data_IF_164663360219
#
_entry.id   IF_164663360219
#
_cell.length_a   1.000
_cell.length_b   1.000
_cell.length_c   1.000
_cell.angle_alpha   90.00
_cell.angle_beta   90.00
_cell.angle_gamma   90.00
#
_symmetry.space_group_name_H-M   'P 1'
#
loop_
_entity.id
_entity.type
_entity.pdbx_description
1 polymer ?
#
# COMPACT_ATOMS: atom_id res chain seq x y z
N UNK A 1 -18.00 30.82 -28.49
CA UNK A 1 -17.84 31.10 -27.57
C UNK A 1 -17.19 29.53 -27.16
N UNK A 2 -15.56 30.48 -26.50
CA UNK A 2 -15.30 29.04 -25.55
C UNK A 2 -15.54 28.80 -24.83
N UNK A 3 -15.96 27.56 -24.25
CA UNK A 3 -16.03 26.86 -23.31
C UNK A 3 -14.42 26.99 -22.60
N UNK A 4 -15.25 28.02 -21.49
CA UNK A 4 -14.36 28.07 -20.39
C UNK A 4 -14.68 26.48 -19.27
N UNK A 5 -13.70 25.65 -19.37
CA UNK A 5 -13.16 24.61 -18.78
C UNK A 5 -13.36 25.35 -17.20
N UNK A 6 -14.71 24.58 -16.52
CA UNK A 6 -14.76 24.68 -15.36
C UNK A 6 -13.11 24.73 -14.64
N UNK A 7 -12.70 25.75 -13.94
CA UNK A 7 -10.81 25.24 -13.34
C UNK A 7 -11.25 25.84 -11.76
N UNK A 8 -12.17 24.40 -11.55
CA UNK A 8 -12.01 24.67 -9.88
C UNK A 8 -10.92 23.36 -9.51
N UNK A 9 -9.59 23.77 -9.52
CA UNK A 9 -8.79 22.70 -9.28
C UNK A 9 -9.26 22.61 -7.56
N UNK A 10 -9.41 20.96 -7.22
CA UNK A 10 -9.72 20.47 -6.47
C UNK A 10 -8.88 21.20 -5.04
N UNK A 11 -9.49 21.74 -3.95
CA UNK A 11 -8.28 21.73 -2.63
C UNK A 11 -7.61 20.48 -2.70
N UNK A 12 -7.73 19.05 -2.89
CA UNK A 12 -7.12 18.30 -2.77
C UNK A 12 -6.18 18.39 -3.61
N UNK A 13 -6.51 18.20 -5.34
CA UNK A 13 -5.43 18.35 -6.48
C UNK A 13 -4.02 19.61 -6.20
N UNK A 14 -4.56 20.90 -5.51
CA UNK A 14 -3.99 21.58 -5.03
C UNK A 14 -2.91 21.42 -4.05
N UNK A 15 -3.07 20.68 -2.87
CA UNK A 15 -2.48 19.75 -1.98
C UNK A 15 -1.96 19.30 -2.60
N UNK A 16 -1.68 18.47 -3.08
CA UNK A 16 -1.05 16.94 -3.47
C UNK A 16 0.20 17.58 -4.71
N UNK A 17 -0.36 18.56 -5.68
CA UNK A 17 0.36 19.48 -6.33
C UNK A 17 1.63 20.25 -5.08
N UNK A 18 1.09 20.82 -4.09
CA UNK A 18 2.24 21.68 -3.60
C UNK A 18 2.60 20.47 -2.53
N UNK A 19 2.66 19.36 -2.60
CA UNK A 19 3.15 18.37 -1.79
C UNK A 19 4.35 17.81 -2.11
N UNK A 20 3.59 17.29 -3.52
CA UNK A 20 4.88 17.11 -4.83
C UNK A 20 6.39 18.05 -5.10
N UNK A 21 5.45 19.65 -5.04
CA UNK A 21 6.34 20.60 -5.34
C UNK A 21 7.64 20.94 -3.94
N UNK A 22 7.14 20.30 -2.91
CA UNK A 22 8.28 20.55 -1.68
C UNK A 22 9.65 19.64 -1.81
N UNK A 23 9.09 18.24 -2.32
CA UNK A 23 10.60 17.63 -2.30
C UNK A 23 11.00 17.83 -3.56
N UNK A 24 12.89 18.13 -3.58
CA UNK A 24 13.38 17.89 -4.19
C UNK A 24 13.46 17.30 -5.53
N UNK A 25 13.70 16.12 -5.46
CA UNK A 25 13.57 15.46 -7.11
C UNK A 25 12.41 14.90 -7.51
N UNK A 26 11.60 15.56 -7.41
CA UNK A 26 9.93 15.63 -7.82
C UNK A 26 9.45 16.95 -8.59
N UNK A 27 10.92 18.26 -8.52
CA UNK A 27 10.65 20.34 -8.78
C UNK A 27 10.63 19.54 -10.39
N UNK A 28 10.79 18.76 -10.97
CA UNK A 28 10.60 18.46 -12.95
C UNK A 28 9.83 17.01 -13.17
N UNK A 29 9.56 16.48 -12.42
CA UNK A 29 8.60 15.63 -12.17
C UNK A 29 6.74 15.71 -12.41
N UNK A 30 6.48 15.80 -13.18
CA UNK A 30 4.81 15.19 -13.75
C UNK A 30 4.29 14.03 -12.61
N UNK A 31 3.14 13.97 -12.55
CA UNK A 31 2.37 12.90 -12.05
C UNK A 31 2.74 11.86 -12.81
N UNK A 32 2.65 11.70 -13.93
CA UNK A 32 3.06 10.79 -15.29
C UNK A 32 4.56 10.53 -15.30
N UNK A 33 5.56 10.84 -14.03
CA UNK A 33 6.39 10.43 -14.11
C UNK A 33 6.82 9.24 -13.11
N UNK A 34 5.86 9.29 -12.26
CA UNK A 34 5.98 8.43 -11.21
C UNK A 34 5.28 7.13 -11.30
N UNK A 35 5.92 6.34 -11.05
CA UNK A 35 5.09 4.63 -11.53
C UNK A 35 4.80 4.37 -12.82
N UNK A 36 5.66 5.11 -13.64
CA UNK A 36 5.88 4.69 -15.35
C UNK A 36 6.30 3.37 -15.26
N UNK A 37 5.36 2.29 -15.94
CA UNK A 37 5.18 1.20 -16.20
C UNK A 37 5.37 0.72 -17.74
N UNK A 38 5.66 2.08 -18.41
CA UNK A 38 6.26 1.26 -20.05
C UNK A 38 7.23 1.53 -20.11
N UNK A 39 8.32 2.39 -19.57
CA UNK A 39 9.85 2.43 -19.55
C UNK A 39 10.44 2.73 -17.80
N UNK A 40 9.82 1.61 -17.15
CA UNK A 40 10.42 1.27 -15.72
C UNK A 40 11.46 1.36 -16.01
N UNK A 41 12.34 2.32 -14.18
CA UNK A 41 13.85 2.43 -14.30
C UNK A 41 14.74 0.92 -13.90
N UNK A 42 13.63 0.02 -13.82
CA UNK A 42 14.08 -1.14 -13.27
C UNK A 42 13.46 -2.30 -14.02
N UNK A 43 14.46 -2.97 -15.20
CA UNK A 43 14.03 -4.46 -15.71
C UNK A 43 13.21 -5.43 -15.41
N UNK A 44 13.66 -5.33 -13.54
CA UNK A 44 12.99 -6.46 -13.07
C UNK A 44 11.29 -6.01 -12.72
N UNK A 45 10.99 -5.48 -12.78
CA UNK A 45 9.11 -4.87 -12.35
C UNK A 45 8.40 -5.75 -13.03
N UNK A 46 8.80 -5.36 -14.23
CA UNK A 46 7.73 -6.02 -15.33
C UNK A 46 7.78 -7.99 -15.31
N UNK A 47 8.70 -8.21 -14.69
CA UNK A 47 9.00 -9.92 -14.53
C UNK A 47 8.58 -10.15 -13.37
N UNK A 48 8.69 -9.46 -12.15
CA UNK A 48 7.76 -9.25 -10.91
C UNK A 48 6.29 -9.08 -10.61
N UNK A 49 6.07 -8.34 -11.41
CA UNK A 49 4.43 -8.33 -11.72
C UNK A 49 4.07 -9.54 -12.76
N UNK A 50 4.66 -10.18 -13.56
CA UNK A 50 4.43 -11.56 -14.24
C UNK A 50 4.37 -12.46 -13.61
N UNK A 51 5.03 -12.45 -12.53
CA UNK A 51 5.03 -13.77 -11.26
C UNK A 51 3.82 -13.45 -10.25
N UNK A 52 3.64 -12.07 -10.06
CA UNK A 52 2.55 -11.61 -9.20
C UNK A 52 1.29 -12.11 -9.41
N UNK A 53 0.68 -11.74 -10.72
CA UNK A 53 -0.38 -12.31 -11.71
C UNK A 53 -0.49 -13.47 -12.08
N UNK A 54 0.74 -14.31 -12.26
CA UNK A 54 0.52 -15.71 -12.30
C UNK A 54 0.08 -16.35 -11.24
N UNK A 55 0.55 -15.83 -10.14
CA UNK A 55 0.41 -16.86 -9.00
C UNK A 55 -0.54 -16.53 -7.53
N UNK A 56 -1.01 -15.48 -8.06
CA UNK A 56 -1.95 -14.66 -6.82
C UNK A 56 -3.33 -15.34 -7.65
N UNK A 57 -3.53 -16.63 -7.03
CA UNK A 57 -5.12 -16.96 -7.13
C UNK A 57 -5.72 -16.93 -6.03
N UNK A 58 -6.68 -17.10 -5.91
CA UNK A 58 -7.85 -17.74 -4.62
C UNK A 58 -7.32 -18.33 -3.63
N UNK A 59 -7.04 -19.50 -3.98
CA UNK A 59 -6.30 -20.21 -3.28
C UNK A 59 -5.09 -20.14 -2.59
N UNK A 60 -4.32 -19.75 -3.33
CA UNK A 60 -2.99 -18.86 -2.87
C UNK A 60 -3.07 -18.28 -1.84
N UNK A 61 -4.22 -17.27 -1.87
CA UNK A 61 -4.52 -15.74 -1.11
C UNK A 61 -5.19 -16.53 0.43
N UNK A 62 -6.01 -17.33 0.24
CA UNK A 62 -6.73 -18.21 1.21
C UNK A 62 -5.86 -18.52 2.27
N UNK A 63 -4.80 -19.73 1.44
CA UNK A 63 -3.90 -20.42 2.17
C UNK A 63 -2.48 -19.44 2.68
N UNK A 64 -2.14 -18.50 2.25
CA UNK A 64 -1.74 -17.59 2.86
C UNK A 64 -2.08 -16.72 4.29
N UNK A 65 -3.27 -16.48 3.44
CA UNK A 65 -4.27 -15.50 4.96
C UNK A 65 -4.26 -16.47 6.31
N UNK A 66 -4.75 -18.07 6.24
CA UNK A 66 -4.60 -19.10 7.14
C UNK A 66 -2.86 -19.30 7.97
N UNK A 67 -2.08 -19.20 7.22
CA UNK A 67 -0.55 -19.24 7.54
C UNK A 67 -0.11 -18.33 8.12
N UNK A 68 -0.49 -17.00 7.85
CA UNK A 68 0.13 -15.60 8.70
C UNK A 68 -0.48 -15.03 9.83
N UNK A 69 -1.61 -15.01 9.74
CA UNK A 69 -3.05 -14.39 10.27
C UNK A 69 -2.98 -15.19 12.07
N UNK A 70 -2.09 -16.00 12.13
CA UNK A 70 -2.18 -16.67 13.62
C UNK A 70 -0.62 -15.78 14.52
N UNK A 71 0.45 -14.93 13.71
CA UNK A 71 1.13 -14.07 14.17
C UNK A 71 2.19 -15.02 15.07
N UNK A 72 2.57 -15.97 14.34
CA UNK A 72 3.42 -16.68 15.08
C UNK A 72 4.55 -16.90 14.52
N UNK A 73 5.21 -15.94 13.96
CA UNK A 73 7.05 -16.35 13.55
C UNK A 73 7.85 -15.27 14.07
N UNK A 74 7.42 -14.33 15.01
CA UNK A 74 8.15 -13.78 15.53
C UNK A 74 7.20 -12.70 16.90
N UNK A 75 7.69 -12.16 17.36
CA UNK A 75 7.74 -11.39 18.74
C UNK A 75 8.62 -9.92 18.96
N UNK A 76 8.22 -9.03 18.12
CA UNK A 76 9.48 -7.63 18.26
C UNK A 76 8.75 -6.52 19.04
N UNK A 77 9.33 -5.69 19.43
CA UNK A 77 9.36 -4.44 19.86
C UNK A 77 9.21 -3.50 18.40
N UNK A 78 8.89 -2.02 18.15
CA UNK A 78 8.36 -1.37 17.05
C UNK A 78 9.96 -1.12 16.64
N UNK A 79 10.96 -1.37 17.20
CA UNK A 79 12.07 -0.77 16.71
C UNK A 79 13.37 -1.83 16.42
N UNK A 80 12.78 -3.18 17.01
CA UNK A 80 12.92 -4.62 15.97
C UNK A 80 12.70 -4.90 14.91
N UNK A 81 11.08 -4.38 15.00
CA UNK A 81 10.45 -4.70 13.81
C UNK A 81 11.19 -3.92 12.24
N UNK A 82 11.52 -2.91 13.00
CA UNK A 82 11.58 -1.39 11.64
C UNK A 82 13.29 -2.07 11.72
N UNK A 83 14.35 -1.99 12.45
CA UNK A 83 15.48 -2.35 12.18
C UNK A 83 15.56 -3.91 11.56
N UNK A 84 14.67 -5.24 11.66
CA UNK A 84 14.62 -6.04 11.01
C UNK A 84 13.95 -6.00 9.09
N UNK A 85 13.00 -5.11 9.43
CA UNK A 85 12.87 -4.60 7.96
C UNK A 85 13.13 -4.12 6.99
N UNK A 86 14.30 -3.22 7.50
CA UNK A 86 15.85 -2.41 7.46
C UNK A 86 16.89 -3.54 7.08
N UNK A 87 16.89 -5.15 6.87
CA UNK A 87 17.78 -5.87 6.05
C UNK A 87 16.98 -6.13 4.67
N UNK A 88 16.10 -5.75 4.58
CA UNK A 88 15.15 -6.39 2.97
C UNK A 88 15.31 -4.69 1.77
N UNK A 89 16.10 -5.90 0.86
CA UNK A 89 15.73 -4.42 -0.14
C UNK A 89 14.92 -5.15 -1.11
N UNK A 90 14.10 -4.09 -1.42
CA UNK A 90 12.80 -4.21 -2.46
C UNK A 90 12.45 -3.65 -3.82
N UNK A 91 12.22 -4.83 -4.66
CA UNK A 91 12.77 -4.90 -5.74
C UNK A 91 11.41 -4.48 -7.10
N UNK A 92 10.52 -4.28 -6.17
CA UNK A 92 8.87 -3.60 -6.79
C UNK A 92 8.99 -2.30 -7.14
N UNK A 93 9.71 -1.41 -6.25
CA UNK A 93 9.29 -0.05 -6.31
C UNK A 93 10.44 0.39 -7.45
N UNK A 94 9.72 0.76 -8.60
CA UNK A 94 10.47 1.49 -9.77
C UNK A 94 11.24 3.07 -9.79
N UNK A 95 10.64 3.55 -7.96
CA UNK A 95 11.18 4.90 -8.43
C UNK A 95 12.49 4.99 -6.86
N UNK A 96 12.81 4.09 -6.13
CA UNK A 96 14.36 4.39 -5.00
C UNK A 96 15.15 3.25 -4.87
N UNK A 97 16.35 3.07 -4.41
CA UNK A 97 16.92 2.04 -3.62
C UNK A 97 17.20 2.58 -2.00
N UNK A 98 16.26 3.43 -1.67
CA UNK A 98 15.83 3.88 -0.08
C UNK A 98 16.30 2.98 1.19
N UNK A 99 16.73 2.71 2.06
CA UNK A 99 16.66 1.76 3.10
C UNK A 99 15.25 2.17 3.84
N UNK A 100 14.49 1.43 3.89
CA UNK A 100 13.60 1.58 4.52
C UNK A 100 12.63 2.03 5.85
N UNK A 101 14.00 2.03 6.58
CA UNK A 101 13.57 2.97 7.78
C UNK A 101 13.49 4.39 7.57
N UNK A 102 14.28 4.66 6.38
CA UNK A 102 14.24 6.38 5.61
C UNK A 102 12.65 6.32 4.97
N UNK A 103 12.21 5.74 4.42
CA UNK A 103 11.10 5.31 3.75
C UNK A 103 9.92 5.85 4.39
N UNK A 104 9.79 4.99 5.40
CA UNK A 104 9.31 5.11 6.77
C UNK A 104 8.90 6.64 7.39
N UNK A 105 10.48 6.97 7.76
CA UNK A 105 10.27 8.02 8.39
C UNK A 105 10.18 9.59 7.54
N UNK A 106 10.14 9.13 6.14
CA UNK A 106 10.21 10.47 4.79
C UNK A 106 8.63 10.49 4.85
N UNK A 107 7.56 9.21 5.08
CA UNK A 107 6.34 9.23 4.88
C UNK A 107 5.81 9.72 5.93
N UNK A 108 6.13 9.57 7.03
CA UNK A 108 5.84 10.35 8.51
C UNK A 108 5.92 11.24 8.99
N UNK A 109 6.84 12.06 8.78
CA UNK A 109 7.92 13.05 9.05
C UNK A 109 6.65 14.16 8.11
N UNK A 110 6.53 14.08 6.59
CA UNK A 110 6.07 14.77 5.89
C UNK A 110 4.18 14.74 6.41
N UNK A 111 3.65 14.04 6.88
CA UNK A 111 2.28 13.80 7.36
C UNK A 111 2.42 14.87 8.36
N UNK A 112 3.22 14.53 9.68
CA UNK A 112 4.09 15.07 10.81
C UNK A 112 3.70 16.93 10.74
N UNK A 113 4.13 17.46 9.13
CA UNK A 113 4.59 18.74 8.81
C UNK A 113 3.72 19.47 8.17
N UNK A 114 2.81 18.72 7.92
CA UNK A 114 1.45 18.76 7.59
C UNK A 114 0.37 19.15 8.81
N UNK A 115 0.62 18.64 10.01
CA UNK A 115 -0.33 19.24 10.92
C UNK A 115 -1.33 17.98 11.30
N UNK A 116 -1.32 16.62 10.50
CA UNK A 116 -2.08 15.69 10.78
C UNK A 116 -2.12 14.92 12.05
N UNK A 117 -3.36 14.29 12.81
CA UNK A 117 -3.20 13.80 13.95
C UNK A 117 -1.84 12.87 14.29
N UNK A 118 -1.84 12.67 15.73
CA UNK A 118 -0.60 11.59 16.10
C UNK A 118 -1.41 10.03 15.24
N UNK A 119 -2.09 9.62 14.82
CA UNK A 119 -2.65 7.83 14.68
C UNK A 119 -2.10 7.63 13.04
N UNK A 120 -2.45 8.88 12.44
CA UNK A 120 -1.92 9.29 10.83
C UNK A 120 -0.55 9.10 10.92
N UNK A 121 0.35 10.20 11.59
CA UNK A 121 1.48 10.10 11.88
C UNK A 121 2.26 8.82 11.63
N UNK A 122 1.88 7.47 13.13
CA UNK A 122 2.06 6.78 13.31
C UNK A 122 1.82 6.25 12.42
N UNK A 123 0.74 6.05 11.39
CA UNK A 123 0.04 5.07 9.80
C UNK A 123 1.71 5.20 8.96
N UNK A 124 1.70 6.50 8.85
CA UNK A 124 2.79 6.68 7.87
C UNK A 124 3.89 5.74 8.23
N UNK A 125 4.33 5.85 9.59
CA UNK A 125 5.47 5.26 9.79
C UNK A 125 5.50 3.23 10.28
N UNK A 126 4.34 3.35 9.78
CA UNK A 126 3.88 1.58 10.10
C UNK A 126 3.66 1.10 8.79
N UNK A 127 2.77 1.63 7.75
CA UNK A 127 2.60 0.90 6.36
C UNK A 127 2.83 0.23 5.68
N UNK A 128 4.26 0.02 6.25
CA UNK A 128 5.06 -0.89 4.79
C UNK A 128 6.05 -1.98 6.05
N UNK A 129 5.57 -1.98 7.32
CA UNK A 129 6.09 -3.20 8.14
C UNK A 129 5.68 -4.15 7.97
N UNK A 130 4.72 -4.48 7.11
CA UNK A 130 4.52 -5.98 6.44
C UNK A 130 5.26 -6.56 5.43
N UNK A 131 6.09 -5.66 5.04
CA UNK A 131 6.95 -6.37 4.17
C UNK A 131 8.07 -7.60 4.80
N UNK A 132 8.30 -7.85 6.20
CA UNK A 132 9.01 -8.36 7.21
C UNK A 132 8.48 -9.91 6.24
N UNK A 133 7.12 -9.96 5.99
CA UNK A 133 7.12 -11.28 4.99
C UNK A 133 8.44 -12.10 4.27
N UNK A 134 8.53 -11.14 3.54
CA UNK A 134 9.78 -11.55 2.96
C UNK A 134 11.23 -11.84 3.39
N UNK A 135 11.25 -11.07 4.36
CA UNK A 135 12.46 -11.57 5.90
C UNK A 135 11.83 -13.13 6.65
N UNK A 136 10.52 -13.17 5.74
CA UNK A 136 10.42 -15.11 6.54
C UNK A 136 10.05 -15.96 5.52
N UNK A 137 10.71 -15.29 4.06
CA UNK A 137 10.89 -16.19 2.92
C UNK A 137 9.94 -16.50 2.10
N UNK A 138 8.98 -15.10 2.46
CA UNK A 138 7.86 -15.22 0.88
C UNK A 138 8.87 -14.99 -0.23
N UNK A 139 8.54 -15.34 -1.67
CA UNK A 139 9.29 -13.95 -2.47
C UNK A 139 8.45 -12.59 -2.30
N UNK A 140 9.21 -11.38 -3.29
CA UNK A 140 8.50 -10.55 -2.99
C UNK A 140 7.39 -10.32 -4.06
N UNK A 141 7.25 -10.88 -4.67
CA UNK A 141 6.12 -11.28 -5.54
C UNK A 141 4.35 -11.50 -4.63
N UNK A 142 4.78 -12.20 -3.62
CA UNK A 142 3.74 -11.99 -2.65
C UNK A 142 3.48 -11.57 -1.54
N UNK A 143 4.39 -10.15 -1.44
CA UNK A 143 4.61 -9.38 -0.67
C UNK A 143 4.40 -7.97 -0.42
N UNK A 144 5.00 -7.82 -1.99
CA UNK A 144 4.69 -6.25 -2.29
C UNK A 144 4.82 -5.98 -3.62
N UNK A 145 4.12 -4.59 -3.73
CA UNK A 145 3.43 -4.37 -5.03
C UNK A 145 2.12 -4.16 -4.95
N UNK A 146 1.55 -3.70 -6.25
CA UNK A 146 0.06 -3.43 -6.34
C UNK A 146 -0.87 -4.52 -5.84
N UNK A 147 -2.06 -4.35 -4.93
CA UNK A 147 -3.47 -5.00 -4.79
C UNK A 147 -3.85 -5.29 -5.63
N UNK A 148 -4.99 -6.62 -5.64
CA UNK A 148 -6.27 -6.32 -6.30
C UNK A 148 -7.01 -7.84 -6.27
N UNK A 149 -8.51 -7.07 -6.10
CA UNK A 149 -9.44 -8.23 -5.66
C UNK A 149 -9.16 -9.74 -6.47
N UNK A 150 -8.92 -11.08 -5.57
CA UNK A 150 -8.88 -12.33 -6.59
C UNK A 150 -10.27 -13.15 -6.00
N UNK A 151 -10.77 -14.29 -6.75
CA UNK A 151 -12.27 -14.55 -6.76
C UNK A 151 -13.37 -13.59 -7.85
N UNK A 152 -12.90 -12.86 -8.11
CA UNK A 152 -13.85 -12.08 -9.08
C UNK A 152 -12.71 -11.85 -10.75
N UNK A 153 -13.26 -11.24 -11.67
CA UNK A 153 -12.72 -10.49 -12.44
C UNK A 153 -11.41 -9.33 -12.90
N UNK A 154 -10.73 -9.17 -13.27
CA UNK A 154 -9.72 -8.96 -13.07
C UNK A 154 -9.31 -7.35 -14.17
N UNK A 155 -9.46 -6.06 -13.25
CA UNK A 155 -9.99 -4.79 -13.43
C UNK A 155 -8.91 -4.87 -14.97
N UNK A 156 -8.85 -4.12 -15.83
CA UNK A 156 -7.97 -3.60 -17.22
C UNK A 156 -6.84 -2.35 -16.36
N UNK A 157 -7.66 -1.53 -15.16
CA UNK A 157 -6.74 -1.05 -14.95
C UNK A 157 -5.46 -1.17 -13.73
N UNK A 158 -5.43 -2.68 -13.73
CA UNK A 158 -4.45 -3.55 -12.56
C UNK A 158 -2.97 -2.60 -13.61
N UNK A 159 -2.36 -2.76 -12.95
CA UNK A 159 -0.69 -2.47 -14.05
C UNK A 159 -0.63 -4.51 -14.39
N UNK A 160 0.12 -4.37 -15.69
CA UNK A 160 0.29 -5.35 -16.90
C UNK A 160 -0.95 -6.42 -17.11
N UNK A 161 -2.17 -6.00 -17.07
CA UNK A 161 -3.57 -6.54 -16.91
C UNK A 161 -2.91 -8.58 -17.61
N UNK A 162 -2.30 -7.87 -18.71
CA UNK A 162 -2.14 -9.16 -19.86
C UNK A 162 -1.96 -10.07 -19.47
N UNK A 163 -1.17 -9.99 -18.37
CA UNK A 163 -0.56 -11.24 -17.26
C UNK A 163 -1.52 -11.94 -16.65
N UNK A 164 -2.72 -11.69 -15.93
CA UNK A 164 -3.35 -12.78 -15.88
C UNK A 164 -4.15 -13.68 -16.61
N UNK A 165 -3.29 -13.45 -18.39
CA UNK A 165 -3.91 -14.39 -18.99
C UNK A 165 -3.44 -15.90 -18.89
N UNK A 166 -2.38 -15.83 -17.70
CA UNK A 166 -1.71 -17.44 -17.94
C UNK A 166 -2.22 -17.84 -16.00
N UNK A 167 -3.11 -16.76 -15.06
CA UNK A 167 -3.36 -16.97 -14.12
C UNK A 167 -4.49 -18.26 -13.87
N UNK A 168 -4.34 -19.02 -13.19
CA UNK A 168 -5.60 -19.92 -13.19
C UNK A 168 -7.26 -19.46 -13.36
N UNK A 169 -7.43 -18.49 -12.27
CA UNK A 169 -8.58 -17.86 -11.83
C UNK A 169 -8.86 -17.20 -13.04
N UNK A 170 -8.07 -16.60 -14.22
CA UNK A 170 -8.53 -15.84 -15.64
C UNK A 170 -9.77 -16.54 -16.09
N UNK A 171 -9.49 -17.90 -16.26
CA UNK A 171 -10.39 -19.28 -17.20
C UNK A 171 -11.56 -19.61 -16.38
N UNK A 172 -11.44 -19.63 -14.72
CA UNK A 172 -12.15 -20.34 -14.24
C UNK A 172 -13.74 -19.70 -13.96
N UNK A 173 -14.59 -20.34 -14.70
CA UNK A 173 -16.08 -19.68 -14.02
C UNK A 173 -16.34 -18.98 -12.54
N UNK A 174 -16.19 -19.66 -11.71
CA UNK A 174 -16.51 -19.19 -10.41
C UNK A 174 -15.47 -17.48 -10.35
N UNK A 175 -14.68 -17.50 -10.86
CA UNK A 175 -14.20 -16.04 -10.45
C UNK A 175 -14.04 -15.34 -12.03
N UNK A 176 -13.89 -15.65 -13.21
CA UNK A 176 -13.82 -14.74 -14.47
C UNK A 176 -15.18 -13.88 -14.53
N UNK A 177 -16.13 -13.83 -14.29
CA UNK A 177 -17.09 -12.85 -13.34
C UNK A 177 -17.09 -11.38 -12.77
N UNK A 178 -17.73 -10.69 -13.38
CA UNK A 178 -17.77 -9.23 -12.64
C UNK A 178 -17.57 -9.52 -11.52
N UNK A 179 -18.48 -10.23 -10.33
CA UNK A 179 -18.50 -10.10 -8.97
C UNK A 179 -18.36 -11.89 -8.82
N UNK A 180 -17.57 -12.71 -9.79
CA UNK A 180 -16.94 -13.57 -9.48
C UNK A 180 -17.49 -14.69 -8.25
N UNK A 181 -17.03 -15.06 -6.98
CA UNK A 181 -18.10 -15.26 -5.58
C UNK A 181 -18.50 -13.94 -4.83
N UNK A 182 -18.08 -13.39 -4.92
CA UNK A 182 -18.80 -11.84 -4.38
C UNK A 182 -20.10 -11.50 -4.81
N UNK A 183 -21.16 -11.13 -3.72
CA UNK A 183 -22.29 -10.25 -4.03
C UNK A 183 -21.91 -8.82 -4.32
N UNK A 184 -22.88 -8.11 -5.14
CA UNK A 184 -22.67 -6.59 -5.80
C UNK A 184 -22.92 -5.74 -4.50
N UNK A 185 -21.80 -4.82 -3.94
CA UNK A 185 -21.43 -3.59 -2.74
C UNK A 185 -21.29 -4.48 -1.53
N UNK A 186 -20.94 -5.53 -1.29
CA UNK A 186 -21.16 -6.32 -0.28
C UNK A 186 -19.65 -6.39 0.72
N UNK A 187 -19.22 -4.94 0.56
CA UNK A 187 -18.09 -4.53 1.53
C UNK A 187 -16.72 -5.31 1.21
N UNK A 188 -15.18 -4.05 0.96
CA UNK A 188 -13.97 -4.57 1.08
C UNK A 188 -13.51 -5.73 1.93
N UNK A 189 -14.21 -5.42 3.11
CA UNK A 189 -13.77 -6.28 4.43
C UNK A 189 -14.48 -7.86 4.09
N UNK A 190 -14.87 -8.30 3.39
CA UNK A 190 -15.51 -9.39 2.46
C UNK A 190 -14.44 -10.04 1.51
N UNK A 191 -14.16 -9.10 0.86
CA UNK A 191 -13.50 -9.10 -0.49
C UNK A 191 -11.89 -9.95 -0.20
N UNK A 192 -11.53 -10.74 -1.35
CA UNK A 192 -9.85 -11.43 -0.47
C UNK A 192 -9.16 -10.29 -1.84
N UNK A 193 -7.93 -9.46 -1.58
CA UNK A 193 -7.15 -9.09 -2.44
C UNK A 193 -5.92 -10.11 -2.32
N UNK A 194 -5.51 -9.94 -3.26
CA UNK A 194 -4.22 -10.20 -3.55
C UNK A 194 -3.23 -10.35 -1.82
N UNK A 195 -2.41 -11.08 -1.92
CA UNK A 195 -1.96 -11.70 -0.39
C UNK A 195 -0.64 -10.74 -0.57
N UNK A 196 -0.08 -9.86 0.24
CA UNK A 196 1.28 -9.53 0.84
C UNK A 196 0.97 -8.42 1.88
N UNK A 197 1.69 -7.53 1.85
CA UNK A 197 1.76 -6.40 3.27
C UNK A 197 1.19 -5.97 3.92
N UNK A 198 0.15 -5.31 3.02
CA UNK A 198 -1.59 -4.27 3.24
C UNK A 198 -2.07 -5.32 4.20
N UNK A 199 -2.95 -6.39 3.83
CA UNK A 199 -3.93 -6.97 4.59
C UNK A 199 -2.51 -7.90 5.63
N UNK A 200 -1.65 -8.53 5.39
CA UNK A 200 -0.81 -8.82 6.68
C UNK A 200 -0.52 -8.24 7.88
N UNK A 201 -0.10 -6.62 7.87
CA UNK A 201 0.24 -5.92 8.85
C UNK A 201 -1.70 -4.89 9.24
N UNK A 202 -2.63 -5.40 8.24
CA UNK A 202 -3.49 -5.09 9.17
C UNK A 202 -4.02 -5.92 10.25
N UNK A 203 -3.54 -7.49 10.00
CA UNK A 203 -3.64 -8.55 11.40
C UNK A 203 -2.98 -7.92 12.35
N UNK A 204 -1.78 -7.34 11.94
CA UNK A 204 -0.73 -7.10 12.89
C UNK A 204 -1.45 -6.08 14.08
N UNK A 205 -2.17 -4.49 13.45
CA UNK A 205 -2.40 -4.06 14.26
C UNK A 205 -3.79 -3.66 13.91
N UNK A 206 -4.93 -5.06 14.21
CA UNK A 206 -6.32 -4.71 14.05
C UNK A 206 -7.02 -4.47 15.20
N UNK A 207 -5.69 -4.95 16.45
CA UNK A 207 -6.42 -4.27 18.22
C UNK A 207 -6.06 -3.13 18.61
N UNK A 208 -5.15 -2.52 17.61
CA UNK A 208 -4.12 -1.38 18.21
C UNK A 208 -4.21 0.40 17.57
N UNK A 209 -4.98 0.10 16.28
CA UNK A 209 -5.10 1.27 15.92
C UNK A 209 -6.51 1.49 15.33
N UNK A 210 -7.15 2.88 15.10
CA UNK A 210 -8.30 3.21 14.80
C UNK A 210 -8.38 3.09 13.53
N UNK A 211 -9.73 2.88 12.98
CA UNK A 211 -10.18 2.15 11.97
C UNK A 211 -9.82 3.04 10.94
N UNK A 212 -9.61 4.51 10.32
CA UNK A 212 -9.31 5.24 9.21
C UNK A 212 -7.54 4.58 9.28
N UNK A 213 -6.73 4.42 10.31
CA UNK A 213 -5.13 4.03 10.21
C UNK A 213 -5.60 2.59 9.41
N UNK A 214 -5.98 1.94 9.79
CA UNK A 214 -6.46 0.37 9.68
C UNK A 214 -7.08 0.48 8.07
N UNK A 215 -7.70 1.20 7.65
CA UNK A 215 -7.72 1.20 5.75
C UNK A 215 -7.02 1.45 4.92
N UNK A 216 -6.20 2.96 5.51
CA UNK A 216 -4.88 3.07 5.07
C UNK A 216 -4.09 1.97 4.60
N UNK A 217 -3.35 1.15 5.79
CA UNK A 217 -2.93 0.40 6.21
C UNK A 217 -2.72 -0.59 5.01
N UNK A 218 -4.53 -1.20 5.05
CA UNK A 218 -5.16 -2.22 4.29
C UNK A 218 -5.33 -2.19 2.65
N UNK A 219 -5.20 -0.93 2.58
CA UNK A 219 -5.78 -0.42 0.95
C UNK A 219 -4.97 -0.22 0.16
N UNK A 220 -3.77 0.88 1.06
CA UNK A 220 -2.70 1.71 0.29
C UNK A 220 -2.12 1.16 -0.67
N UNK A 221 -2.00 -0.14 -0.97
CA UNK A 221 -1.47 -0.72 -2.71
C UNK A 221 -2.74 -0.91 -3.39
N UNK A 222 -3.86 -0.30 -3.25
CA UNK A 222 -4.90 -0.87 -4.03
C UNK A 222 -5.13 0.34 -4.92
N UNK A 223 -4.32 0.26 -5.97
CA UNK A 223 -4.31 2.01 -6.59
C UNK A 223 -5.40 1.59 -8.11
N UNK A 224 -5.85 0.14 -8.29
CA UNK A 224 -6.97 -0.03 -8.96
C UNK A 224 -7.71 0.53 -8.69
N UNK A 225 -8.34 1.04 -7.45
CA UNK A 225 -8.97 1.53 -6.88
C UNK A 225 -8.66 2.62 -6.48
N UNK A 226 -7.54 2.99 -5.61
CA UNK A 226 -7.69 4.98 -5.42
C UNK A 226 -7.51 5.80 -6.17
N UNK A 227 -7.26 5.23 -6.83
CA UNK A 227 -6.17 5.63 -8.44
C UNK A 227 -7.07 5.91 -9.50
N UNK A 228 -7.60 5.09 -10.10
CA UNK A 228 -8.33 4.89 -11.19
C UNK A 228 -10.01 4.43 -11.14
N UNK A 229 -10.52 4.56 -9.57
CA UNK A 229 -11.66 4.40 -10.21
C UNK A 229 -12.61 3.22 -10.00
N UNK A 230 -11.26 1.87 -10.10
CA UNK A 230 -12.28 0.28 -10.55
C UNK A 230 -12.72 0.03 -8.94
N UNK A 231 -13.39 -1.51 -9.33
CA UNK A 231 -13.79 -2.41 -8.03
C UNK A 231 -15.33 -1.51 -7.30
N UNK A 232 -15.45 0.01 -7.65
CA UNK A 232 -16.73 0.54 -7.09
C UNK A 232 -17.78 -0.68 -6.54
N UNK A 233 -17.94 -1.62 -7.29
CA UNK A 233 -19.31 -2.57 -7.49
C UNK A 233 -19.05 -3.62 -6.30
N UNK A 234 -18.38 -3.44 -6.42
CA UNK A 234 -17.89 -4.51 -4.63
C UNK A 234 -17.84 -4.13 -3.24
N UNK A 235 -17.39 -2.05 -3.55
CA UNK A 235 -17.27 -1.62 -2.20
C UNK A 235 -18.65 -0.84 -1.50
N UNK A 236 -18.80 -0.68 -0.38
CA UNK A 236 -20.30 -0.13 0.14
C UNK A 236 -20.09 0.83 0.43
N UNK A 237 -20.93 1.76 1.16
CA UNK A 237 -20.76 2.83 1.78
C UNK A 237 -19.59 3.24 2.53
N UNK A 238 -19.31 2.35 3.74
CA UNK A 238 -18.37 2.64 4.31
C UNK A 238 -17.18 2.42 4.01
N UNK A 239 -16.79 1.65 2.81
CA UNK A 239 -15.69 1.61 1.91
C UNK A 239 -15.38 2.79 1.14
N UNK A 240 -16.16 3.46 0.45
CA UNK A 240 -16.60 4.96 0.07
C UNK A 240 -15.95 5.67 1.16
N UNK A 241 -16.52 6.02 2.38
CA UNK A 241 -16.46 6.90 3.32
C UNK A 241 -14.96 7.10 4.04
N UNK A 242 -13.96 5.66 3.63
CA UNK A 242 -13.14 5.35 4.31
C UNK A 242 -11.87 5.56 3.38
N UNK A 243 -12.09 5.56 2.30
CA UNK A 243 -11.08 5.42 1.23
C UNK A 243 -11.10 7.04 0.84
N UNK A 244 -11.55 7.76 1.47
CA UNK A 244 -10.72 9.57 1.47
C UNK A 244 -9.75 9.25 2.42
N UNK A 245 -9.47 8.45 3.49
CA UNK A 245 -8.51 8.51 4.04
C UNK A 245 -7.30 7.76 2.98
N UNK A 246 -7.21 6.57 2.56
CA UNK A 246 -6.45 6.15 1.43
C UNK A 246 -5.80 6.95 0.68
N UNK A 247 -6.55 7.76 -0.08
CA UNK A 247 -6.30 8.86 -1.07
C UNK A 247 -5.99 9.90 -0.70
N UNK A 248 -5.91 10.21 0.52
CA UNK A 248 -5.48 11.54 1.84
C UNK A 248 -3.52 10.37 2.10
N UNK A 249 -3.50 9.61 2.46
CA UNK A 249 -2.30 8.98 2.44
C UNK A 249 -1.52 8.89 1.36
N UNK A 250 -1.63 8.36 -0.09
CA UNK A 250 -1.26 7.84 -0.51
C UNK A 250 -0.39 9.28 -1.74
N UNK A 251 -0.45 9.95 -1.58
CA UNK A 251 0.27 11.27 -2.07
C UNK A 251 1.75 11.55 -1.20
N UNK A 252 1.42 11.01 0.29
CA UNK A 252 2.90 10.91 0.75
C UNK A 252 3.48 9.75 1.12
N UNK A 253 2.85 8.55 0.81
CA UNK A 253 3.56 7.50 0.71
C UNK A 253 4.81 8.05 -1.11
N UNK A 254 4.07 8.30 -1.23
CA UNK A 254 4.12 7.96 -2.93
C UNK A 254 5.51 9.15 -3.61
N UNK A 255 5.00 10.43 -2.95
CA UNK A 255 6.20 11.89 -2.99
C UNK A 255 6.99 12.54 -2.18
N UNK A 256 6.70 11.74 -0.87
CA UNK A 256 7.40 12.24 0.00
C UNK A 256 9.29 11.73 0.19
N UNK A 257 9.53 10.96 -0.78
CA UNK A 257 10.92 10.78 -1.27
C UNK A 257 12.31 11.66 -1.65
N UNK A 258 13.06 11.68 -0.53
CA UNK A 258 14.00 12.53 -0.26
C UNK A 258 15.49 12.50 -0.83
N UNK A 259 16.31 13.22 -1.22
CA UNK A 259 17.79 12.43 -0.91
C UNK A 259 18.31 12.93 0.31
N UNK A 260 17.43 13.90 0.89
CA UNK A 260 18.29 14.29 2.38
C UNK A 260 17.30 13.41 3.26
N UNK A 261 17.91 11.94 3.87
CA UNK A 261 17.71 11.22 4.48
C UNK A 261 17.82 11.72 6.08
N UNK A 262 16.70 11.71 6.59
CA UNK A 262 16.11 11.82 8.01
C UNK A 262 17.09 11.07 9.27
N UNK A 263 17.18 12.23 10.27
CA UNK A 263 18.05 11.70 11.16
C UNK A 263 17.37 10.96 12.25
N UNK A 264 17.67 9.31 11.77
CA UNK A 264 17.03 8.45 12.68
C UNK A 264 17.30 8.78 14.01
N UNK A 265 18.36 8.80 14.33
CA UNK A 265 18.91 8.95 16.42
C UNK A 265 18.55 10.28 16.92
N UNK A 266 17.70 11.27 16.27
CA UNK A 266 16.78 12.45 16.41
C UNK A 266 15.21 12.22 16.82
N UNK A 267 15.06 11.51 15.37
CA UNK A 267 13.59 11.12 15.73
C UNK A 267 13.22 10.22 16.13
N UNK A 268 14.21 9.01 16.69
CA UNK A 268 13.73 8.02 17.20
C UNK A 268 12.92 7.41 18.51
N UNK A 269 13.42 8.89 19.51
CA UNK A 269 12.36 8.86 20.99
C UNK A 269 11.31 9.51 20.55
N UNK A 270 10.68 10.53 19.81
CA UNK A 270 9.38 10.82 19.23
C UNK A 270 8.83 9.81 18.57
N UNK A 271 9.12 8.66 17.78
CA UNK A 271 8.42 7.73 17.08
C UNK A 271 8.20 6.58 18.66
N UNK A 272 9.07 6.39 19.34
CA UNK A 272 9.03 5.57 20.08
C UNK A 272 7.42 6.12 21.23
N UNK A 273 7.71 7.46 22.01
CA UNK A 273 6.63 7.98 22.40
C UNK A 273 5.49 7.57 21.66
N UNK A 274 5.12 8.30 20.09
CA UNK A 274 4.15 8.31 19.48
C UNK A 274 3.27 6.55 19.57
N UNK A 275 4.27 5.84 19.36
CA UNK A 275 3.83 4.57 19.44
C UNK A 275 3.86 4.01 20.26
N UNK A 276 4.33 4.70 21.29
CA UNK A 276 3.76 3.81 23.39
C UNK A 276 2.20 4.43 23.46
N UNK A 277 1.66 5.29 22.87
CA UNK A 277 0.60 5.83 23.02
C UNK A 277 -0.78 4.72 22.13
N UNK A 278 -0.54 3.77 21.23
CA UNK A 278 -1.21 3.29 20.33
C UNK A 278 -0.73 1.46 20.69
N UNK A 279 0.25 1.10 20.89
CA UNK A 279 0.74 -0.25 20.66
C UNK A 279 1.18 -0.51 22.14
N UNK A 280 1.32 -2.04 22.21
CA UNK A 280 1.98 -2.64 23.32
C UNK A 280 3.70 -2.76 23.10
N UNK A 281 4.30 -2.86 23.94
CA UNK A 281 5.80 -3.24 24.16
C UNK A 281 6.33 -4.01 23.02
N UNK A 282 5.98 -4.86 22.76
CA UNK A 282 5.99 -6.12 21.97
C UNK A 282 4.48 -6.44 21.46
N UNK A 283 4.75 -6.72 19.78
CA UNK A 283 4.12 -6.80 18.75
C UNK A 283 4.31 -8.26 17.95
N UNK A 284 3.02 -9.43 17.92
CA UNK A 284 3.20 -10.45 17.28
C UNK A 284 3.01 -10.41 15.93
N UNK A 285 4.02 -10.82 15.21
CA UNK A 285 4.53 -11.02 13.68
C UNK A 285 4.05 -12.36 13.18
#
# INVERSE_FOLDING_TARGET
MKNLKDTTLDMEDLWEDDLRSRYPENKDKGEEDFRDYNDPARDTVREFYRLNHLYQNYDFVLQKKEQYTKLEKRKMSLWEAVEFLNTLVDDSDPDTDLDQTQHLLQTSEAIRADGHPDWFILTGFLHDLGKVLCLFGEPQWAVVGDTFPVGCQFSQSIVYPEFFKENSDFRDPRFNTKYGIYEPNCGLDKVQLSWGHDEYLYYVLKEYLPEPALYMIRYHSFYAQHKEGAYDHLMNEHDHSLFEWVKRFNPYDLYSKSPVPPNVAELRPFYEDLAAKYLPDTIAF
#
